data_IF_874477092965
#
_entry.id   IF_874477092965
#
_cell.length_a   1.000
_cell.length_b   1.000
_cell.length_c   1.000
_cell.angle_alpha   90.00
_cell.angle_beta   90.00
_cell.angle_gamma   90.00
#
_symmetry.space_group_name_H-M   'P 1'
#
loop_
_entity.id
_entity.type
_entity.pdbx_description
1 polymer ?
#
# COMPACT_ATOMS: atom_id res chain seq x y z
N UNK A 1 -0.83 21.34 10.42
CA UNK A 1 -0.68 21.47 11.90
C UNK A 1 -0.40 20.04 12.47
N UNK A 2 0.77 20.34 13.31
CA UNK A 2 0.92 19.17 14.33
C UNK A 2 0.28 19.08 15.51
N UNK A 3 -0.29 17.20 15.88
CA UNK A 3 -1.15 16.70 16.63
C UNK A 3 -0.34 15.66 17.35
N UNK A 4 -0.20 15.83 18.61
CA UNK A 4 -0.18 14.80 19.44
C UNK A 4 1.36 14.28 19.26
N UNK A 5 1.66 13.16 19.15
CA UNK A 5 3.08 12.90 18.87
C UNK A 5 3.77 12.67 17.82
N UNK A 6 2.58 11.83 16.57
CA UNK A 6 3.21 11.03 15.58
C UNK A 6 1.84 11.99 14.16
N UNK A 7 1.40 12.77 14.65
CA UNK A 7 0.42 13.40 13.60
C UNK A 7 0.20 14.90 13.25
N UNK A 8 -0.57 14.73 12.00
CA UNK A 8 0.00 16.04 11.04
C UNK A 8 -1.93 16.12 10.91
N UNK A 9 -2.51 16.95 11.03
CA UNK A 9 -4.13 17.67 10.59
C UNK A 9 -3.70 18.42 9.40
N UNK A 10 -4.11 18.07 8.27
CA UNK A 10 -4.12 19.04 7.34
C UNK A 10 -4.50 20.08 7.28
N UNK A 11 -4.08 21.35 7.38
CA UNK A 11 -4.79 23.04 7.43
C UNK A 11 -5.38 23.35 6.24
N UNK A 12 -4.96 22.75 4.84
CA UNK A 12 -5.67 23.31 4.00
C UNK A 12 -5.80 21.79 3.06
N UNK A 13 -7.44 21.47 2.84
CA UNK A 13 -7.25 20.19 2.40
C UNK A 13 -6.80 19.59 1.08
N UNK A 14 -6.64 18.57 0.99
CA UNK A 14 -6.22 17.79 -0.06
C UNK A 14 -6.91 16.70 -0.61
N UNK A 15 -7.45 17.18 -1.70
CA UNK A 15 -8.29 15.90 -2.43
C UNK A 15 -7.45 14.85 -3.32
N UNK A 16 -8.07 13.52 -3.19
CA UNK A 16 -7.81 12.92 -4.26
C UNK A 16 -8.75 12.97 -5.59
N UNK A 17 -7.99 13.54 -6.54
CA UNK A 17 -8.54 14.13 -7.53
C UNK A 17 -9.52 12.75 -8.63
N UNK A 18 -8.13 12.27 -8.91
CA UNK A 18 -8.80 10.44 -9.43
C UNK A 18 -7.89 9.46 -8.73
N UNK A 19 -8.11 8.55 -9.27
CA UNK A 19 -7.69 7.17 -9.22
C UNK A 19 -7.64 6.32 -10.25
N UNK A 20 -6.46 5.35 -9.94
CA UNK A 20 -6.82 4.11 -11.47
C UNK A 20 -6.18 2.84 -10.72
N UNK A 21 -6.55 1.70 -10.97
CA UNK A 21 -6.25 0.48 -10.23
C UNK A 21 -6.05 -0.71 -11.57
N UNK A 22 -4.47 -1.18 -11.62
CA UNK A 22 -4.67 -2.16 -12.83
C UNK A 22 -4.22 -3.33 -12.10
N UNK A 23 -4.30 -4.47 -12.64
CA UNK A 23 -4.15 -5.54 -11.81
C UNK A 23 -3.79 -7.08 -12.29
N UNK A 24 -3.02 -7.80 -12.12
CA UNK A 24 -2.71 -9.51 -12.73
C UNK A 24 -3.72 -9.93 -13.48
N UNK A 25 -3.73 -11.16 -14.00
CA UNK A 25 -5.17 -12.11 -14.11
C UNK A 25 -5.27 -12.76 -12.59
N UNK A 26 -4.36 -13.46 -12.37
CA UNK A 26 -4.59 -13.72 -10.46
C UNK A 26 -6.24 -13.06 -9.80
N UNK A 27 -5.12 -11.67 -9.76
CA UNK A 27 -5.92 -10.52 -8.78
C UNK A 27 -7.46 -10.66 -9.54
N UNK A 28 -7.49 -10.34 -10.52
CA UNK A 28 -8.79 -10.58 -11.69
C UNK A 28 -9.37 -11.74 -11.73
N UNK A 29 -9.20 -12.40 -10.95
CA UNK A 29 -10.09 -14.39 -10.63
C UNK A 29 -10.46 -14.41 -9.27
N UNK A 30 -10.18 -12.71 -8.28
CA UNK A 30 -10.19 -12.33 -6.76
C UNK A 30 -11.46 -11.91 -7.03
N UNK A 31 -12.37 -11.46 -5.12
CA UNK A 31 -12.99 -11.22 -5.00
C UNK A 31 -13.34 -9.51 -5.84
N UNK A 32 -12.57 -8.93 -5.71
CA UNK A 32 -12.41 -7.47 -6.05
C UNK A 32 -12.25 -7.38 -7.51
N UNK A 33 -12.49 -8.26 -8.30
CA UNK A 33 -11.93 -8.09 -9.82
C UNK A 33 -13.28 -7.10 -10.27
N UNK A 34 -14.06 -6.77 -10.27
CA UNK A 34 -15.00 -5.96 -10.29
C UNK A 34 -15.08 -4.45 -10.34
N UNK A 35 -14.55 -4.19 -9.56
CA UNK A 35 -13.66 -2.88 -8.94
C UNK A 35 -12.52 -2.46 -9.36
N UNK A 36 -11.80 -3.45 -10.18
CA UNK A 36 -10.25 -2.72 -10.88
C UNK A 36 -10.67 -2.40 -12.13
N UNK A 37 -10.14 -1.40 -12.45
CA UNK A 37 -9.88 -0.52 -14.15
C UNK A 37 -9.77 -1.33 -14.90
N UNK A 38 -8.59 -1.91 -14.97
CA UNK A 38 -7.73 -2.77 -15.92
C UNK A 38 -7.61 -4.28 -15.43
N UNK A 39 -7.96 -5.25 -15.69
CA UNK A 39 -7.32 -6.61 -15.60
C UNK A 39 -6.51 -7.22 -16.32
N UNK A 40 -4.99 -7.24 -16.65
CA UNK A 40 -4.02 -7.79 -17.57
C UNK A 40 -3.99 -9.71 -17.51
N UNK A 41 -4.10 -9.66 -18.46
CA UNK A 41 -4.32 -11.12 -18.68
C UNK A 41 -2.94 -12.02 -19.01
N UNK A 42 -1.98 -11.35 -19.63
CA UNK A 42 -0.50 -11.67 -19.57
C UNK A 42 0.36 -11.83 -18.96
N UNK A 43 0.94 -12.24 -18.08
CA UNK A 43 1.50 -11.75 -17.08
C UNK A 43 2.62 -11.02 -17.22
N UNK A 44 3.02 -11.49 -18.23
CA UNK A 44 4.71 -10.35 -18.31
C UNK A 44 4.02 -9.35 -19.19
N UNK A 45 2.46 -8.59 -19.73
CA UNK A 45 2.52 -7.52 -19.73
C UNK A 45 2.97 -7.15 -21.74
N UNK A 46 3.30 -7.77 -22.24
CA UNK A 46 4.12 -8.24 -23.47
C UNK A 46 5.44 -7.96 -23.57
N UNK A 47 5.63 -7.75 -22.09
CA UNK A 47 7.28 -7.35 -22.23
C UNK A 47 8.14 -8.68 -22.16
N UNK A 48 9.85 -8.50 -22.32
CA UNK A 48 10.79 -9.78 -22.33
C UNK A 48 10.89 -9.80 -20.90
N UNK A 49 11.18 -8.98 -19.93
CA UNK A 49 10.82 -9.14 -18.62
C UNK A 49 10.23 -9.31 -17.47
N UNK A 50 10.01 -9.49 -16.23
CA UNK A 50 9.43 -9.13 -15.02
C UNK A 50 9.58 -7.93 -14.42
N UNK A 51 10.87 -7.24 -14.83
CA UNK A 51 11.11 -5.50 -14.46
C UNK A 51 10.31 -4.80 -15.48
N UNK A 52 10.55 -4.94 -16.30
CA UNK A 52 9.37 -3.97 -17.77
C UNK A 52 8.28 -4.46 -17.52
N UNK A 53 7.97 -5.47 -17.21
CA UNK A 53 6.38 -6.14 -16.66
C UNK A 53 5.64 -4.91 -15.74
N UNK A 54 6.27 -5.15 -14.61
CA UNK A 54 6.20 -4.04 -13.61
C UNK A 54 6.09 -2.77 -13.72
N UNK A 55 6.98 -2.33 -14.47
CA UNK A 55 7.53 -1.18 -14.57
C UNK A 55 5.89 -0.89 -15.27
N UNK A 56 5.78 -1.53 -17.14
CA UNK A 56 4.43 -1.22 -17.64
C UNK A 56 3.24 -1.05 -16.75
N UNK A 57 2.94 -1.86 -15.82
CA UNK A 57 1.81 -2.22 -14.96
C UNK A 57 2.05 -0.56 -14.24
N UNK A 58 3.18 -0.06 -13.80
CA UNK A 58 3.09 1.05 -13.03
C UNK A 58 2.84 2.35 -13.77
N UNK A 59 3.18 2.03 -15.24
CA UNK A 59 2.99 3.56 -15.91
C UNK A 59 1.04 3.15 -16.58
N UNK A 60 0.54 1.96 -16.73
CA UNK A 60 -0.41 2.05 -16.89
C UNK A 60 -1.49 2.82 -16.01
N UNK A 61 -1.05 2.43 -14.84
CA UNK A 61 -2.05 2.87 -13.57
C UNK A 61 -1.65 4.55 -13.61
N UNK A 62 -0.87 5.37 -13.42
CA UNK A 62 -0.31 6.16 -13.63
C UNK A 62 -0.84 7.21 -14.94
N UNK A 63 -0.91 6.30 -16.17
CA UNK A 63 -1.57 6.89 -17.59
C UNK A 63 -3.30 7.11 -17.34
N UNK A 64 -3.43 6.01 -16.98
CA UNK A 64 -4.76 5.88 -16.76
C UNK A 64 -5.65 6.96 -15.34
N UNK A 65 -5.20 7.16 -14.12
CA UNK A 65 -5.03 8.19 -13.43
C UNK A 65 -5.03 9.30 -13.78
N UNK A 66 -3.98 9.91 -14.46
CA UNK A 66 -4.22 11.29 -15.24
C UNK A 66 -5.49 11.21 -16.14
N UNK A 67 -5.48 10.45 -16.66
CA UNK A 67 -6.89 10.56 -17.50
C UNK A 67 -7.84 10.42 -17.01
N UNK A 68 -8.15 10.25 -16.24
CA UNK A 68 -9.28 10.22 -14.92
C UNK A 68 -9.27 11.40 -14.84
N UNK A 69 -8.09 12.02 -14.41
CA UNK A 69 -8.22 13.44 -13.88
C UNK A 69 -8.52 14.61 -14.50
N UNK A 70 -8.38 14.10 -16.06
CA UNK A 70 -8.76 15.14 -17.22
C UNK A 70 -7.70 16.11 -17.24
N UNK A 71 -6.39 15.89 -16.98
CA UNK A 71 -5.32 16.48 -16.84
C UNK A 71 -4.47 15.89 -17.92
N UNK A 72 -3.03 16.30 -18.44
CA UNK A 72 -1.91 15.41 -18.93
C UNK A 72 -0.83 15.80 -18.00
N UNK A 73 0.07 14.80 -18.33
CA UNK A 73 1.47 14.44 -17.41
C UNK A 73 1.99 15.78 -17.26
N UNK A 74 1.98 16.74 -18.02
CA UNK A 74 2.87 18.31 -17.74
C UNK A 74 2.15 19.07 -16.42
N UNK A 75 0.88 18.50 -16.41
CA UNK A 75 -0.15 19.14 -15.23
C UNK A 75 0.12 18.78 -13.61
N UNK A 76 1.28 17.36 -13.58
CA UNK A 76 1.62 16.47 -12.59
C UNK A 76 3.12 17.21 -12.04
N UNK A 77 3.20 18.50 -10.68
CA UNK A 77 4.10 18.77 -10.75
C UNK A 77 5.27 18.01 -9.95
N UNK A 78 5.00 16.75 -9.38
CA UNK A 78 6.09 15.80 -8.63
C UNK A 78 5.28 14.68 -8.22
N UNK A 79 5.95 13.77 -8.60
CA UNK A 79 5.45 12.23 -8.68
C UNK A 79 6.18 11.46 -7.25
N UNK A 80 5.48 10.56 -6.85
CA UNK A 80 6.18 10.25 -5.74
C UNK A 80 5.44 8.70 -6.13
N UNK A 81 6.82 7.73 -6.56
CA UNK A 81 6.74 6.51 -7.11
C UNK A 81 7.45 5.14 -6.12
N UNK A 82 7.04 4.12 -6.15
CA UNK A 82 7.86 3.06 -5.04
C UNK A 82 7.40 1.98 -5.50
N UNK A 83 8.00 1.07 -5.92
CA UNK A 83 7.96 -0.32 -6.08
C UNK A 83 8.67 -1.63 -4.77
N UNK A 84 8.86 -2.80 -4.65
CA UNK A 84 8.99 -3.93 -4.29
C UNK A 84 11.35 -4.03 -4.42
N UNK A 85 11.18 -3.42 -5.49
CA UNK A 85 12.82 -4.10 -5.82
C UNK A 85 13.67 -3.00 -5.60
N UNK A 86 15.09 -3.45 -5.26
CA UNK A 86 15.99 -2.58 -4.56
C UNK A 86 16.02 -1.85 -6.11
N UNK A 87 16.72 -0.33 -5.51
CA UNK A 87 16.57 0.87 -5.59
C UNK A 87 15.25 1.19 -6.83
N UNK A 88 14.23 0.91 -6.36
CA UNK A 88 12.95 1.19 -7.05
C UNK A 88 13.18 1.47 -8.57
N UNK A 89 13.21 0.11 -9.10
CA UNK A 89 13.95 -0.11 -10.68
C UNK A 89 12.26 0.03 -11.58
N UNK A 90 11.56 -0.83 -11.26
CA UNK A 90 10.10 -0.90 -11.89
C UNK A 90 9.66 0.54 -11.80
N UNK A 91 9.56 1.28 -10.50
CA UNK A 91 8.94 2.96 -10.70
C UNK A 91 10.04 4.01 -11.62
N UNK A 92 11.44 3.46 -11.32
CA UNK A 92 12.27 4.11 -11.89
C UNK A 92 12.04 4.28 -13.54
N UNK A 93 12.20 3.28 -13.87
CA UNK A 93 11.84 2.90 -15.56
C UNK A 93 10.19 3.03 -16.33
N UNK A 94 8.99 2.89 -15.14
CA UNK A 94 7.89 2.86 -15.46
C UNK A 94 7.63 4.34 -15.83
N UNK A 95 7.94 4.97 -14.65
CA UNK A 95 7.57 6.48 -14.57
C UNK A 95 8.61 7.44 -15.48
N UNK A 96 9.54 7.29 -15.53
CA UNK A 96 10.37 7.82 -16.22
C UNK A 96 10.14 8.23 -17.45
N UNK A 97 9.46 7.52 -18.29
CA UNK A 97 8.40 7.77 -19.24
C UNK A 97 7.46 9.42 -19.37
N UNK A 98 7.06 9.43 -18.51
CA UNK A 98 6.28 10.14 -18.23
C UNK A 98 7.02 12.06 -18.02
N UNK A 99 8.12 11.92 -18.20
CA UNK A 99 8.94 12.95 -18.10
C UNK A 99 9.08 14.41 -17.09
N UNK A 100 8.45 13.82 -15.73
CA UNK A 100 8.13 14.37 -14.37
C UNK A 100 8.93 14.30 -13.56
N UNK A 101 9.07 15.00 -13.01
CA UNK A 101 10.23 15.02 -11.50
C UNK A 101 9.59 13.78 -10.57
N UNK A 102 10.36 13.16 -10.07
CA UNK A 102 9.91 12.40 -9.10
C UNK A 102 10.89 11.47 -8.22
N UNK A 103 10.20 11.44 -7.25
CA UNK A 103 10.80 10.69 -5.86
C UNK A 103 10.85 9.55 -5.66
N UNK A 104 11.53 8.45 -5.78
CA UNK A 104 11.66 7.23 -5.77
C UNK A 104 11.38 6.82 -4.06
N UNK A 105 10.33 5.93 -3.84
CA UNK A 105 9.95 6.19 -1.79
C UNK A 105 10.35 4.06 -1.98
N UNK A 106 10.57 4.35 -0.67
CA UNK A 106 10.69 2.54 -0.12
C UNK A 106 10.38 2.75 1.15
N UNK A 107 9.56 2.06 1.37
CA UNK A 107 8.81 1.60 2.50
C UNK A 107 8.43 0.09 2.39
N UNK A 108 8.65 -1.04 1.52
CA UNK A 108 8.55 -2.52 1.28
C UNK A 108 6.63 -2.38 1.40
N UNK A 109 5.62 -3.11 1.92
CA UNK A 109 4.32 -2.98 2.00
C UNK A 109 3.53 -1.49 1.58
N UNK A 110 4.56 -0.77 2.80
CA UNK A 110 4.09 0.80 3.16
C UNK A 110 3.83 1.73 2.34
N UNK A 111 4.71 1.15 1.35
CA UNK A 111 5.16 2.29 -0.09
C UNK A 111 4.12 3.34 -0.30
N UNK A 112 2.62 2.71 -0.73
CA UNK A 112 1.55 2.95 -1.13
C UNK A 112 1.24 4.44 0.20
N UNK A 113 1.39 4.32 1.25
CA UNK A 113 0.87 4.88 2.27
C UNK A 113 1.89 6.66 2.47
N UNK A 114 3.12 5.75 1.90
CA UNK A 114 4.32 6.85 1.94
C UNK A 114 3.97 7.61 0.88
N UNK A 115 3.73 7.50 -0.03
CA UNK A 115 3.54 8.16 -1.37
C UNK A 115 2.35 9.31 -1.05
N UNK A 116 1.09 8.64 -0.37
CA UNK A 116 0.22 9.45 -0.10
C UNK A 116 0.80 10.54 0.69
N UNK A 117 1.35 10.32 2.36
CA UNK A 117 1.47 10.83 3.27
C UNK A 117 2.31 12.15 2.22
N UNK A 118 3.20 11.82 1.48
CA UNK A 118 4.28 12.74 0.81
C UNK A 118 3.46 13.69 -0.05
N UNK A 119 3.05 13.12 -0.57
CA UNK A 119 2.34 14.00 -1.66
C UNK A 119 1.23 14.80 -0.89
N UNK A 120 0.74 14.56 -0.24
CA UNK A 120 -0.21 14.99 0.87
C UNK A 120 -0.23 16.43 1.52
N UNK A 121 1.39 16.06 2.14
CA UNK A 121 1.75 17.25 2.71
C UNK A 121 2.50 18.10 1.50
N UNK A 122 2.93 17.80 0.52
CA UNK A 122 3.63 18.58 -0.61
C UNK A 122 2.34 19.53 -1.30
N UNK A 123 1.61 19.26 -1.55
CA UNK A 123 -0.14 19.55 -1.84
C UNK A 123 -0.39 20.40 -1.04
N UNK A 124 -0.50 19.95 0.44
CA UNK A 124 -0.78 21.14 1.98
C UNK A 124 -0.02 22.33 2.00
N UNK A 125 0.93 22.10 1.59
CA UNK A 125 2.08 22.85 1.86
C UNK A 125 2.63 24.01 0.67
N UNK A 126 1.29 23.59 0.14
CA UNK A 126 1.14 24.37 -1.67
C UNK A 126 2.44 24.74 -2.93
N UNK A 127 3.64 23.24 -2.94
CA UNK A 127 4.72 23.07 -3.14
C UNK A 127 4.24 22.61 -4.53
N UNK A 128 3.09 21.81 -4.75
CA UNK A 128 2.48 21.15 -5.75
C UNK A 128 0.53 21.90 -5.85
N UNK A 129 0.29 21.79 -7.57
CA UNK A 129 -0.97 21.83 -7.25
C UNK A 129 -1.84 20.32 -7.66
N UNK A 130 -1.26 20.04 -8.19
CA UNK A 130 -1.59 18.26 -8.25
C UNK A 130 0.01 17.50 -7.92
N UNK A 131 -0.25 16.28 -7.87
CA UNK A 131 1.13 15.18 -7.22
C UNK A 131 0.39 14.33 -7.57
N UNK A 132 1.01 13.62 -8.34
CA UNK A 132 0.43 11.61 -8.32
C UNK A 132 1.69 11.30 -7.63
N UNK A 133 0.88 9.96 -6.77
CA UNK A 133 1.40 9.00 -5.87
C UNK A 133 1.16 7.81 -6.73
N UNK A 134 1.78 6.84 -6.92
CA UNK A 134 1.89 5.40 -7.30
C UNK A 134 2.76 4.65 -6.85
N UNK A 135 2.21 3.04 -6.76
CA UNK A 135 3.02 2.09 -6.64
C UNK A 135 2.68 0.89 -7.23
N UNK A 136 3.09 0.41 -7.15
CA UNK A 136 3.29 -1.34 -7.78
C UNK A 136 4.02 -2.95 -6.92
N UNK A 137 3.64 -3.89 -7.23
CA UNK A 137 4.38 -4.74 -7.42
C UNK A 137 4.00 -5.54 -7.89
N UNK A 138 4.75 -7.20 -8.19
CA UNK A 138 4.71 -8.34 -8.96
C UNK A 138 5.18 -9.10 -8.60
N UNK A 139 4.05 -10.41 -8.70
CA UNK A 139 4.47 -11.97 -8.17
C UNK A 139 5.89 -12.17 -8.31
N UNK A 140 6.31 -11.97 -9.51
CA UNK A 140 7.90 -12.61 -10.25
C UNK A 140 8.96 -11.98 -9.94
N UNK A 141 8.61 -10.92 -9.68
CA UNK A 141 9.95 -9.17 -9.26
C UNK A 141 10.19 -9.80 -8.27
N UNK A 142 8.93 -9.98 -7.44
CA UNK A 142 9.25 -10.31 -5.64
C UNK A 142 9.98 -11.30 -5.52
N UNK A 143 9.27 -12.91 -5.98
CA UNK A 143 9.84 -14.09 -6.13
C UNK A 143 11.19 -13.78 -6.25
N UNK A 144 12.02 -13.29 -7.01
CA UNK A 144 13.71 -12.80 -7.33
C UNK A 144 13.97 -12.59 -6.20
N UNK A 145 13.70 -11.29 -5.44
CA UNK A 145 13.97 -10.43 -4.67
C UNK A 145 13.83 -11.43 -2.97
N UNK A 146 12.90 -12.16 -2.89
CA UNK A 146 12.01 -12.33 -0.89
C UNK A 146 12.57 -14.04 -1.11
N UNK A 147 12.03 -14.33 -2.69
CA UNK A 147 11.95 -16.31 -2.33
C UNK A 147 13.45 -16.72 -3.28
N UNK A 148 14.26 -16.21 -2.81
CA UNK A 148 15.90 -17.03 -3.38
C UNK A 148 16.23 -18.19 -2.33
N UNK A 149 16.51 -19.57 -2.88
CA UNK A 149 16.57 -19.83 -4.30
C UNK A 149 15.39 -19.93 -4.68
N UNK A 150 14.37 -19.67 -6.28
CA UNK A 150 13.31 -19.79 -6.72
C UNK A 150 13.15 -21.42 -6.57
N UNK A 151 13.70 -22.30 -7.08
CA UNK A 151 13.47 -23.75 -6.76
C UNK A 151 12.88 -23.99 -5.63
N UNK A 152 12.72 -23.58 -4.68
CA UNK A 152 11.78 -23.60 -3.04
C UNK A 152 11.06 -22.47 -3.40
N UNK A 153 10.57 -21.98 -3.89
CA UNK A 153 9.50 -20.87 -3.74
C UNK A 153 8.17 -21.51 -3.62
N UNK A 154 7.68 -22.26 -4.57
CA UNK A 154 6.73 -23.26 -4.06
C UNK A 154 6.63 -23.65 -2.71
N UNK A 155 7.47 -23.69 -1.90
CA UNK A 155 7.26 -24.23 -0.39
C UNK A 155 7.27 -23.90 0.26
N UNK A 156 5.84 -23.00 0.40
CA UNK A 156 5.30 -21.88 1.08
C UNK A 156 4.22 -22.72 2.24
N UNK A 157 4.79 -22.04 3.68
CA UNK A 157 4.24 -22.54 4.32
C UNK A 157 2.88 -21.30 4.65
N UNK A 158 2.23 -21.85 5.69
CA UNK A 158 0.12 -21.59 5.73
C UNK A 158 0.41 -19.80 5.90
N UNK A 159 1.36 -19.35 7.06
CA UNK A 159 1.62 -18.23 7.03
C UNK A 159 2.23 -17.35 5.83
N UNK A 160 2.76 -17.82 5.02
CA UNK A 160 3.31 -16.69 3.87
C UNK A 160 1.80 -16.51 3.15
N UNK A 161 2.00 -15.12 2.49
CA UNK A 161 1.37 -14.45 1.79
C UNK A 161 1.59 -14.38 0.17
N UNK A 162 0.49 -14.11 -0.66
CA UNK A 162 1.41 -14.28 -2.23
C UNK A 162 1.68 -12.83 -2.83
N UNK A 163 2.26 -12.22 -3.69
CA UNK A 163 2.67 -10.86 -3.88
C UNK A 163 2.02 -10.95 -5.01
N UNK A 164 0.82 -9.68 -4.33
CA UNK A 164 -0.06 -8.96 -5.72
C UNK A 164 0.92 -8.66 -6.64
N UNK A 165 0.48 -8.39 -7.75
CA UNK A 165 0.58 -8.46 -9.59
C UNK A 165 -0.26 -7.06 -9.46
N UNK A 166 -0.10 -6.55 -9.58
CA UNK A 166 -0.93 -5.18 -9.35
C UNK A 166 -0.31 -3.53 -8.96
N UNK A 167 -0.74 -2.26 -9.69
CA UNK A 167 -0.43 -1.02 -9.41
C UNK A 167 -1.95 -0.24 -9.02
N UNK A 168 -1.80 0.50 -8.18
CA UNK A 168 -2.36 1.80 -7.88
C UNK A 168 -1.95 3.47 -7.89
N UNK A 169 -1.97 4.04 -8.63
CA UNK A 169 -2.27 5.79 -8.71
C UNK A 169 -3.47 6.31 -8.26
N UNK A 170 -2.77 7.64 -7.63
CA UNK A 170 -4.13 8.99 -7.08
C UNK A 170 -3.26 10.08 -7.85
N UNK A 171 -4.08 10.78 -8.01
CA UNK A 171 -3.81 12.29 -8.05
C UNK A 171 -4.30 13.10 -7.16
N UNK A 172 -3.75 13.75 -6.53
CA UNK A 172 -3.94 14.59 -5.30
C UNK A 172 -3.79 15.69 -5.64
N UNK A 173 -4.96 16.48 -5.10
CA UNK A 173 -5.29 18.13 -5.23
C UNK A 173 -5.19 18.93 -4.38
N UNK A 174 -5.22 20.21 -4.68
CA UNK A 174 -5.42 21.18 -3.60
C UNK A 174 -6.71 21.46 -3.56
N UNK A 175 -7.28 21.93 -4.66
CA UNK A 175 -8.92 22.73 -5.21
C UNK A 175 -10.03 21.47 -5.36
N UNK A 176 -9.99 20.32 -5.71
CA UNK A 176 -10.96 19.47 -5.85
C UNK A 176 -10.31 17.98 -5.92
N UNK A 177 -11.54 17.30 -5.71
CA UNK A 177 -11.50 15.75 -5.66
C UNK A 177 -12.71 15.35 -4.99
N UNK A 178 -13.29 13.99 -5.19
CA UNK A 178 -14.13 13.36 -4.43
C UNK A 178 -14.00 13.12 -3.07
N UNK A 179 -12.51 12.56 -2.32
CA UNK A 179 -12.29 11.97 -1.56
C UNK A 179 -11.08 13.08 -0.98
N UNK A 180 -11.33 13.36 0.58
CA UNK A 180 -10.46 14.42 1.29
C UNK A 180 -9.25 13.35 1.98
N UNK A 181 -7.72 13.71 2.22
CA UNK A 181 -7.45 13.60 3.01
C UNK A 181 -7.29 14.69 4.41
N UNK A 182 -7.75 14.36 5.75
CA UNK A 182 -7.82 15.10 6.46
C UNK A 182 -6.57 15.37 7.20
N UNK A 183 -6.25 14.13 7.43
CA UNK A 183 -4.82 14.00 8.49
C UNK A 183 -3.84 12.84 8.12
N UNK A 184 -3.15 12.61 8.61
CA UNK A 184 -1.83 11.64 8.95
C UNK A 184 -0.77 11.25 9.67
N UNK A 185 -0.60 10.30 10.27
CA UNK A 185 0.02 9.64 11.20
C UNK A 185 1.17 8.81 10.87
N UNK A 186 2.63 9.15 10.89
CA UNK A 186 3.54 8.82 10.52
C UNK A 186 3.70 7.63 11.23
N UNK A 187 3.85 6.53 11.19
CA UNK A 187 4.37 5.38 12.00
C UNK A 187 6.03 5.21 12.00
N UNK A 188 6.46 4.41 13.30
CA UNK A 188 7.92 4.48 13.67
C UNK A 188 8.14 3.18 13.43
N UNK A 189 9.64 2.54 13.23
CA UNK A 189 10.35 1.39 13.53
C UNK A 189 9.94 0.97 14.65
N UNK A 190 9.00 -0.84 14.36
CA UNK A 190 8.59 -1.42 15.85
C UNK A 190 9.19 -2.79 15.29
N UNK A 191 10.28 -3.26 16.48
CA UNK A 191 10.82 -4.64 16.32
C UNK A 191 10.27 -5.24 17.48
N UNK A 192 9.97 -6.71 17.65
CA UNK A 192 9.81 -7.55 18.25
C UNK A 192 10.43 -8.67 18.32
N UNK A 193 11.29 -8.52 17.57
CA UNK A 193 12.53 -9.69 17.54
C UNK A 193 11.97 -11.05 16.92
N UNK A 194 10.91 -10.99 15.89
CA UNK A 194 10.47 -11.90 15.25
C UNK A 194 11.67 -12.04 14.05
N UNK A 195 12.21 -13.39 13.58
CA UNK A 195 13.18 -14.45 12.99
C UNK A 195 12.17 -14.94 11.99
N UNK A 196 11.12 -14.79 11.90
CA UNK A 196 10.26 -15.74 10.52
C UNK A 196 9.90 -15.08 9.60
N UNK A 197 11.08 -15.00 8.77
CA UNK A 197 10.66 -14.41 7.25
C UNK A 197 9.40 -15.02 6.40
N UNK A 198 9.44 -15.88 6.40
CA UNK A 198 8.11 -16.42 5.89
C UNK A 198 6.88 -16.14 6.65
N UNK A 199 6.66 -15.00 7.97
CA UNK A 199 5.42 -14.77 8.80
C UNK A 199 5.82 -13.26 8.60
N UNK A 200 5.57 -12.80 7.52
CA UNK A 200 5.51 -11.03 7.78
C UNK A 200 4.29 -10.26 8.17
N UNK A 201 3.13 -11.15 7.72
CA UNK A 201 1.84 -10.34 9.02
C UNK A 201 2.20 -10.72 10.37
N UNK A 202 2.56 -11.41 10.90
CA UNK A 202 3.23 -11.46 12.86
C UNK A 202 4.32 -10.45 12.79
N UNK A 203 5.15 -10.02 11.74
CA UNK A 203 5.65 -9.09 11.74
C UNK A 203 5.58 -7.47 11.35
N UNK A 204 4.35 -7.33 10.60
CA UNK A 204 3.88 -6.11 10.69
C UNK A 204 2.74 -5.72 11.38
N UNK A 205 2.52 -6.64 12.03
CA UNK A 205 1.04 -6.43 13.62
C UNK A 205 1.43 -5.72 14.26
N UNK A 206 2.62 -5.47 15.08
CA UNK A 206 2.75 -4.56 15.88
C UNK A 206 3.32 -2.95 15.78
N UNK A 207 4.12 -3.02 14.59
CA UNK A 207 3.84 -1.29 13.96
C UNK A 207 2.41 -0.98 13.82
N UNK A 208 1.97 -1.74 12.80
CA UNK A 208 0.43 -1.28 12.80
C UNK A 208 -0.55 -0.86 13.56
N UNK A 209 -0.33 -2.09 15.04
CA UNK A 209 -0.88 -1.77 15.95
C UNK A 209 -0.49 -0.45 16.98
N UNK A 210 1.00 -0.16 16.79
CA UNK A 210 1.50 1.03 17.47
C UNK A 210 0.81 2.24 16.63
N UNK A 211 1.05 2.51 15.30
CA UNK A 211 0.39 3.20 14.49
C UNK A 211 -1.10 3.58 14.73
N UNK A 212 -1.85 2.59 14.81
CA UNK A 212 -3.58 2.92 14.66
C UNK A 212 -3.78 3.30 16.61
N UNK A 213 -3.03 3.07 17.33
CA UNK A 213 -3.25 3.23 18.38
C UNK A 213 -2.63 4.76 19.06
N UNK A 214 -1.77 5.01 18.21
CA UNK A 214 -0.95 6.41 18.28
C UNK A 214 -1.73 7.54 17.53
N UNK A 215 -2.55 7.15 16.11
CA UNK A 215 -3.97 8.06 15.72
C UNK A 215 -4.84 8.31 16.28
N UNK A 216 -5.21 7.03 16.98
CA UNK A 216 -6.58 7.33 18.01
C UNK A 216 -6.12 8.48 18.79
N UNK A 217 -5.21 8.01 19.80
CA UNK A 217 -4.69 8.97 20.93
C UNK A 217 -4.44 10.54 20.21
N UNK A 218 -3.85 10.83 19.53
CA UNK A 218 -3.47 11.70 18.48
C UNK A 218 -4.82 12.78 18.12
N UNK A 219 -5.54 11.96 17.59
CA UNK A 219 -6.26 12.50 17.05
C UNK A 219 -8.16 12.74 18.25
N UNK A 220 -7.63 11.86 19.44
CA UNK A 220 -8.76 11.91 20.49
C UNK A 220 -9.92 10.97 20.04
N UNK A 221 -9.56 9.84 18.84
CA UNK A 221 -10.87 9.43 18.40
C UNK A 221 -10.72 7.82 19.07
N UNK A 222 -12.05 7.45 18.51
CA UNK A 222 -12.31 5.99 18.72
C UNK A 222 -12.61 4.93 17.56
N UNK A 223 -11.76 3.76 17.70
CA UNK A 223 -12.08 2.66 16.41
C UNK A 223 -13.75 3.35 15.87
N UNK A 224 -14.64 3.05 16.45
CA UNK A 224 -16.34 3.12 16.63
C UNK A 224 -16.46 4.48 15.21
N UNK A 225 -15.63 5.38 15.67
CA UNK A 225 -15.74 6.60 14.43
C UNK A 225 -15.07 6.90 13.57
N UNK A 226 -14.72 5.54 13.03
CA UNK A 226 -13.43 5.54 11.73
C UNK A 226 -15.06 3.91 11.02
N UNK A 227 -15.36 4.49 10.05
CA UNK A 227 -16.47 3.23 9.21
C UNK A 227 -15.60 1.79 8.94
N UNK A 228 -14.20 2.21 8.51
CA UNK A 228 -13.38 1.45 8.44
C UNK A 228 -11.98 1.70 9.05
N UNK A 229 -11.07 0.59 9.51
CA UNK A 229 -9.84 0.76 9.47
C UNK A 229 -9.15 -0.25 8.90
N UNK A 230 -8.22 -0.27 8.00
CA UNK A 230 -8.00 -0.98 6.66
C UNK A 230 -6.01 -1.30 6.60
N UNK A 231 -6.19 -1.97 6.95
CA UNK A 231 -4.37 -2.37 6.61
C UNK A 231 -4.11 -2.86 5.35
N UNK A 232 -2.78 -2.89 4.98
CA UNK A 232 -2.35 -3.15 3.92
C UNK A 232 -1.84 -4.27 3.05
N UNK A 233 -1.48 -5.33 3.74
CA UNK A 233 -1.29 -6.76 3.43
C UNK A 233 -0.90 -7.51 4.90
N UNK A 234 -1.96 -7.76 5.96
CA UNK A 234 -1.21 -8.54 7.37
C UNK A 234 -1.31 -9.58 7.14
N UNK A 235 -2.58 -10.02 6.31
CA UNK A 235 -3.57 -11.05 5.92
C UNK A 235 -3.72 -11.74 7.21
N UNK A 236 -4.54 -12.94 7.10
CA UNK A 236 -5.06 -13.45 8.17
C UNK A 236 -4.39 -13.24 9.86
N UNK A 237 -3.08 -13.79 9.46
CA UNK A 237 -2.15 -14.15 10.42
C UNK A 237 -2.33 -13.04 11.56
N UNK A 238 -1.44 -11.85 10.66
CA UNK A 238 -1.39 -10.64 11.26
C UNK A 238 -2.56 -9.95 11.45
N UNK A 239 -3.66 -10.29 10.73
CA UNK A 239 -5.12 -9.30 11.40
C UNK A 239 -5.32 -9.90 12.27
N UNK A 240 -5.11 -11.15 13.09
CA UNK A 240 -5.47 -11.63 14.22
C UNK A 240 -4.50 -11.15 15.56
N UNK A 241 -3.47 -11.39 15.23
CA UNK A 241 -2.30 -10.41 16.05
C UNK A 241 -2.55 -9.18 16.26
N UNK A 242 -3.08 -8.48 15.33
CA UNK A 242 -3.48 -7.30 14.85
C UNK A 242 -4.54 -6.68 16.46
N UNK A 243 -5.31 -7.25 16.15
CA UNK A 243 -6.80 -7.70 16.86
C UNK A 243 -6.90 -7.84 18.50
N UNK A 244 -5.62 -8.80 18.92
CA UNK A 244 -5.01 -9.51 19.84
C UNK A 244 -4.36 -7.98 20.92
N UNK A 245 -3.40 -7.34 19.92
CA UNK A 245 -2.43 -6.26 20.32
C UNK A 245 -3.46 -5.08 20.69
N UNK A 246 -4.51 -4.62 20.00
CA UNK A 246 -5.14 -3.27 20.01
C UNK A 246 -5.97 -3.80 21.52
N UNK A 247 -6.85 -5.24 21.48
CA UNK A 247 -7.41 -5.34 22.58
C UNK A 247 -6.92 -5.20 24.18
N UNK A 248 -5.57 -5.30 23.90
CA UNK A 248 -4.57 -5.49 25.23
C UNK A 248 -4.49 -3.91 25.37
N UNK A 249 -4.65 -2.88 24.54
CA UNK A 249 -4.00 -1.52 24.39
C UNK A 249 -5.79 -0.41 24.66
N UNK A 250 -6.42 -1.27 25.13
CA UNK A 250 -7.91 -1.44 25.17
C UNK A 250 -8.85 -0.76 24.59
N UNK A 251 -8.51 -1.16 23.11
CA UNK A 251 -9.15 -1.09 21.66
C UNK A 251 -9.72 -1.86 21.45
N UNK A 252 -10.93 -1.94 20.67
CA UNK A 252 -11.78 -2.77 20.10
C UNK A 252 -12.12 -2.89 18.54
N UNK A 253 -10.83 -3.15 17.29
CA UNK A 253 -11.49 -2.69 16.12
C UNK A 253 -11.92 -3.78 15.15
N UNK A 254 -12.23 -5.01 15.90
CA UNK A 254 -12.42 -6.42 14.78
C UNK A 254 -13.94 -5.87 14.11
N UNK A 255 -14.84 -4.87 14.60
CA UNK A 255 -16.41 -4.77 13.77
C UNK A 255 -16.00 -4.26 12.61
N UNK A 256 -15.09 -3.20 12.36
CA UNK A 256 -14.70 -2.45 11.46
C UNK A 256 -13.61 -2.30 10.54
N UNK A 257 -12.85 -3.35 10.94
CA UNK A 257 -11.31 -3.17 10.83
C UNK A 257 -11.41 -4.65 9.15
N UNK A 258 -10.33 -4.25 8.45
CA UNK A 258 -10.65 -4.55 7.29
C UNK A 258 -8.89 -4.85 6.84
N UNK A 259 -8.34 -6.19 5.85
CA UNK A 259 -7.18 -5.84 5.85
C UNK A 259 -7.08 -5.68 4.07
N UNK A 260 -6.43 -5.22 2.99
CA UNK A 260 -6.38 -5.26 1.74
C UNK A 260 -5.82 -6.70 1.26
N UNK A 261 -4.94 -7.19 1.71
CA UNK A 261 -4.49 -8.86 1.68
C UNK A 261 -5.46 -9.58 1.69
N UNK A 262 -6.53 -9.65 2.85
CA UNK A 262 -7.43 -10.73 2.70
C UNK A 262 -8.75 -10.32 1.54
N UNK A 263 -9.09 -9.22 1.51
CA UNK A 263 -9.59 -8.37 0.66
C UNK A 263 -9.47 -9.09 -0.99
N UNK A 264 -8.11 -9.08 -1.16
CA UNK A 264 -7.66 -9.54 -2.63
C UNK A 264 -8.09 -10.71 -3.12
N UNK A 265 -8.03 -12.27 -2.43
CA UNK A 265 -8.17 -13.12 -2.80
C UNK A 265 -9.23 -14.10 -1.74
N UNK A 266 -9.61 -15.03 -3.11
CA UNK A 266 -10.62 -15.69 -2.00
C UNK A 266 -9.98 -16.86 -1.43
N UNK A 267 -9.80 -17.24 -0.30
CA UNK A 267 -8.84 -18.38 0.29
C UNK A 267 -9.03 -19.50 -0.05
N UNK A 268 -10.24 -20.17 -0.36
CA UNK A 268 -11.16 -21.26 -0.51
C UNK A 268 -10.26 -21.84 -2.17
N UNK A 269 -10.52 -20.55 -3.14
CA UNK A 269 -10.29 -21.14 -4.69
C UNK A 269 -8.89 -20.91 -5.02
N UNK A 270 -8.16 -19.68 -4.43
CA UNK A 270 -6.58 -19.10 -4.60
C UNK A 270 -5.79 -19.68 -3.96
N UNK A 271 -4.79 -20.37 -4.33
CA UNK A 271 -3.68 -21.12 -3.29
C UNK A 271 -2.89 -19.22 -3.56
N UNK A 272 -3.10 -18.77 -1.98
CA UNK A 272 -2.72 -17.98 -1.63
C UNK A 272 -2.12 -17.63 0.28
N UNK A 273 -2.70 -18.62 0.89
CA UNK A 273 -2.35 -18.72 2.33
C UNK A 273 -2.55 -17.82 2.93
N UNK A 274 -1.96 -17.18 3.63
CA UNK A 274 -2.04 -16.23 4.25
C UNK A 274 -3.08 -14.79 3.72
N UNK A 275 -3.05 -14.61 2.58
CA UNK A 275 -3.73 -13.56 1.42
C UNK A 275 -2.65 -13.18 1.03
N UNK A 276 -3.18 -12.01 -0.06
CA UNK A 276 -2.19 -10.84 -0.40
C UNK A 276 -1.18 -10.18 -0.39
N UNK A 277 -0.05 -10.01 -0.92
CA UNK A 277 0.87 -8.85 0.15
C UNK A 277 1.67 -7.87 -1.36
N UNK A 278 2.33 -7.31 -0.38
CA UNK A 278 3.01 -5.75 -1.58
C UNK A 278 2.65 -4.68 -1.57
N UNK A 279 3.02 -3.82 -1.46
CA UNK A 279 2.59 -2.17 -2.10
C UNK A 279 1.90 -1.83 -3.11
N UNK A 280 1.77 -2.91 -4.24
CA UNK A 280 0.76 -2.94 -5.63
C UNK A 280 -0.59 -3.74 -4.78
N UNK A 281 -0.53 -4.29 -3.54
CA UNK A 281 -1.94 -4.93 -2.97
C UNK A 281 -2.22 -3.90 -2.40
N UNK A 282 -1.84 -3.09 -1.58
CA UNK A 282 -2.90 -1.87 -0.53
C UNK A 282 -3.03 -1.02 -1.69
N UNK A 283 -2.62 -0.65 -2.82
CA UNK A 283 -2.79 0.48 -3.71
C UNK A 283 -3.58 0.22 -4.60
N UNK A 284 -4.10 -1.14 -5.08
CA UNK A 284 -4.99 -1.26 -6.28
C UNK A 284 -6.09 -1.38 -5.62
N UNK A 285 -6.24 -2.04 -4.06
CA UNK A 285 -7.49 -2.35 -3.21
C UNK A 285 -7.73 -0.64 -2.94
N UNK A 286 -6.83 -0.22 -2.17
CA UNK A 286 -7.00 1.60 -1.70
C UNK A 286 -7.90 2.10 -3.23
N UNK A 287 -7.26 1.92 -4.50
CA UNK A 287 -7.47 2.88 -5.98
C UNK A 287 -8.95 1.99 -6.63
N UNK A 288 -9.19 0.54 -6.20
CA UNK A 288 -10.39 -0.01 -6.56
C UNK A 288 -11.37 -0.54 -6.14
N UNK A 289 -11.20 -0.22 -4.43
CA UNK A 289 -12.46 -0.79 -3.72
C UNK A 289 -12.47 0.58 -2.90
N UNK A 290 -11.45 1.02 -2.15
CA UNK A 290 -11.73 1.54 -0.89
C UNK A 290 -11.98 3.51 -1.47
N UNK A 291 -11.53 3.79 -2.08
CA UNK A 291 -11.36 5.33 -2.67
C UNK A 291 -13.37 5.28 -3.60
N UNK A 292 -13.40 4.44 -4.35
CA UNK A 292 -14.98 4.27 -4.49
C UNK A 292 -15.44 4.06 -3.10
N UNK A 293 -15.85 3.28 -2.65
CA UNK A 293 -16.78 3.55 -1.30
C UNK A 293 -16.87 4.96 -0.54
N UNK A 294 -15.58 5.90 -0.20
CA UNK A 294 -15.77 6.59 0.07
C UNK A 294 -16.67 7.91 -0.73
N UNK A 295 -16.51 7.85 -2.04
CA UNK A 295 -16.61 8.76 -3.18
C UNK A 295 -18.46 8.66 -3.48
N UNK A 296 -18.35 7.17 -3.81
CA UNK A 296 -20.07 6.60 -3.65
C UNK A 296 -21.14 7.12 -2.34
N UNK A 297 -20.04 7.65 -1.01
CA UNK A 297 -20.44 7.87 0.28
C UNK A 297 -21.03 6.82 1.22
N UNK A 298 -20.50 5.41 0.78
CA UNK A 298 -20.99 4.29 1.81
C UNK A 298 -19.96 4.42 2.72
N UNK A 299 -18.93 5.06 3.04
CA UNK A 299 -17.92 4.88 3.84
C UNK A 299 -17.66 6.73 4.34
N UNK A 300 -17.82 7.28 5.32
CA UNK A 300 -17.33 8.55 5.57
C UNK A 300 -16.24 9.01 6.33
N UNK A 301 -15.53 7.71 6.72
CA UNK A 301 -14.67 8.04 7.52
C UNK A 301 -13.56 6.83 7.47
N UNK A 302 -12.54 6.85 6.49
CA UNK A 302 -11.67 5.49 6.45
C UNK A 302 -9.94 5.74 6.81
N UNK A 303 -9.28 5.01 7.86
CA UNK A 303 -8.39 4.65 8.27
C UNK A 303 -7.38 3.84 7.61
N UNK A 304 -6.39 4.17 6.62
CA UNK A 304 -5.86 3.01 5.77
C UNK A 304 -4.73 3.04 6.22
N UNK A 305 -3.92 1.98 6.33
CA UNK A 305 -2.40 1.87 7.35
C UNK A 305 -2.07 0.95 6.52
N UNK A 306 -1.32 1.16 5.50
CA UNK A 306 -0.67 0.37 4.93
C UNK A 306 0.71 -0.15 5.86
N UNK A 307 1.36 -1.46 6.35
CA UNK A 307 2.64 -1.37 6.61
C UNK A 307 3.54 -2.15 5.99
N UNK A 308 4.75 -1.85 6.47
CA UNK A 308 5.87 -2.86 5.78
C UNK A 308 7.39 -3.29 6.77
N UNK A 309 7.45 -4.54 6.34
CA UNK A 309 8.48 -5.17 6.61
C UNK A 309 9.67 -5.17 5.92
N UNK A 310 10.29 -4.76 6.68
CA UNK A 310 11.77 -4.69 5.90
C UNK A 310 12.34 -5.85 6.35
N UNK A 311 12.73 -6.76 5.20
CA UNK A 311 13.89 -7.67 5.59
C UNK A 311 14.90 -7.71 4.32
N UNK A 312 16.04 -8.18 4.81
CA UNK A 312 17.37 -8.21 3.84
C UNK A 312 17.78 -9.90 4.15
N UNK A 313 17.62 -10.45 3.00
CA UNK A 313 17.93 -12.00 3.30
C UNK A 313 19.44 -11.90 3.40
N UNK A 314 20.02 -10.87 2.76
CA UNK A 314 21.84 -10.86 3.15
C UNK A 314 22.31 -10.77 4.75
N UNK A 315 21.87 -9.80 5.49
CA UNK A 315 21.49 -9.92 6.89
C UNK A 315 21.00 -10.92 7.86
N UNK A 316 19.78 -11.78 6.95
CA UNK A 316 19.29 -12.33 7.62
C UNK A 316 20.59 -13.88 7.60
N UNK A 317 20.78 -14.47 6.58
CA UNK A 317 22.02 -15.20 6.24
C UNK A 317 23.67 -14.88 7.06
N UNK A 318 23.47 -13.74 7.32
CA UNK A 318 24.70 -13.02 8.32
C UNK A 318 24.54 -13.08 9.60
N UNK A 319 23.07 -13.84 9.99
CA UNK A 319 23.19 -13.99 11.45
C UNK A 319 22.53 -12.32 11.70
N UNK A 320 22.76 -11.32 10.90
CA UNK A 320 22.20 -10.08 11.29
C UNK A 320 20.92 -9.95 12.08
N UNK A 321 20.15 -9.67 13.20
CA UNK A 321 19.06 -9.58 13.64
C UNK A 321 18.64 -8.68 13.34
N UNK A 322 18.38 -7.97 12.03
CA UNK A 322 17.53 -6.92 11.74
C UNK A 322 15.88 -7.18 10.73
N UNK A 323 14.97 -7.29 11.71
CA UNK A 323 13.83 -7.14 10.69
C UNK A 323 13.58 -5.82 11.49
N UNK A 324 13.45 -4.57 10.12
CA UNK A 324 13.06 -3.42 10.38
C UNK A 324 11.69 -2.89 9.87
N UNK A 325 10.40 -2.62 10.73
CA UNK A 325 9.21 -2.80 10.63
C UNK A 325 9.26 -1.36 10.69
N UNK A 326 8.61 -0.75 9.33
CA UNK A 326 8.35 0.49 9.37
C UNK A 326 6.93 0.55 8.69
N UNK A 327 5.97 1.51 9.40
CA UNK A 327 4.60 1.41 9.40
C UNK A 327 3.93 3.07 9.13
N UNK A 328 3.93 3.46 7.75
CA UNK A 328 3.41 4.90 7.70
C UNK A 328 1.76 4.44 7.25
N UNK A 329 1.05 5.72 7.87
CA UNK A 329 -0.15 6.09 7.63
C UNK A 329 -0.57 7.48 7.03
N UNK A 330 -1.78 6.94 5.75
CA UNK A 330 -2.28 7.82 5.44
C UNK A 330 -3.73 8.14 6.22
#
# INVERSE_FOLDING_TARGET
>A
MEIGKQSIRLEKPVYVESWASVVGKKEGEGPLAPFFDEIETDDQLGQDNWEEAESMLQQKAARLAIKKAGCCPEDIRIIFAGDLLAQSIASSFGIGELERPMYGVFGACSTMGEALSLGAITVSAGHGERVLAVTSSHFATAEKEFRFPLGYGNQRPLSASWTVTGSGACVLNRKKGRVKITGLTIGKVVDYGLKDSQNMGACMAPAACSTIVQNLKDFGRKPEEYDQIITGDLGYIGQQILLDLLEKEGYQAGKNHKDCGILMYDQKTQDTHAGGSGCGCSASVLAGYILPKIACGDWKRVLFVPTGALMSKVSFYEAVSYTHLRAHET
#
